data_IF_067804645706
#
_entry.id   IF_067804645706
#
_cell.length_a   1.000
_cell.length_b   1.000
_cell.length_c   1.000
_cell.angle_alpha   90.00
_cell.angle_beta   90.00
_cell.angle_gamma   90.00
#
_symmetry.space_group_name_H-M   'P 1'
#
loop_
_entity.id
_entity.type
_entity.pdbx_description
1 polymer ?
#
# COMPACT_ATOMS: atom_id res chain seq x y z
N UNK A 1 -5.46 20.96 2.83
CA UNK A 1 -4.24 20.16 1.71
C UNK A 1 -3.41 21.64 1.03
N UNK A 2 -4.28 22.65 0.84
CA UNK A 2 -4.28 23.88 0.29
C UNK A 2 -2.46 24.46 0.88
N UNK A 3 -2.73 24.88 2.11
CA UNK A 3 -0.64 25.05 2.75
C UNK A 3 0.34 24.60 2.68
N UNK A 4 0.01 23.01 1.92
CA UNK A 4 1.47 22.31 1.43
C UNK A 4 1.31 22.62 0.03
N UNK A 5 0.40 22.54 -0.50
CA UNK A 5 0.15 22.73 -2.05
C UNK A 5 -0.80 23.57 -2.57
N UNK A 6 -1.10 24.90 -2.36
CA UNK A 6 -1.95 25.99 -3.12
C UNK A 6 -2.85 25.26 -3.73
N UNK A 7 -2.07 25.11 -5.59
CA UNK A 7 -2.83 24.65 -6.47
C UNK A 7 -3.49 23.22 -6.28
N UNK A 8 -3.82 22.50 -5.30
CA UNK A 8 -4.82 21.52 -4.87
C UNK A 8 -6.28 22.04 -4.55
N UNK A 9 -6.05 22.99 -3.77
CA UNK A 9 -7.29 24.19 -3.70
C UNK A 9 -8.63 24.06 -5.08
N UNK A 10 -8.14 23.88 -5.80
CA UNK A 10 -8.65 23.94 -7.34
C UNK A 10 -10.25 23.48 -7.08
N UNK A 11 -11.18 23.58 -7.85
CA UNK A 11 -12.32 22.72 -8.18
C UNK A 11 -12.95 22.25 -6.93
N UNK A 12 -13.38 23.17 -5.91
CA UNK A 12 -13.92 22.33 -4.74
C UNK A 12 -12.82 21.71 -3.56
N UNK A 13 -11.69 21.80 -3.93
CA UNK A 13 -10.47 20.58 -3.00
C UNK A 13 -10.39 21.26 -1.81
N UNK A 14 -10.64 22.54 -1.44
CA UNK A 14 -9.87 23.58 -0.73
C UNK A 14 -10.21 23.19 0.94
N UNK A 15 -11.21 22.53 1.43
CA UNK A 15 -11.72 21.96 2.58
C UNK A 15 -10.73 20.74 2.59
N UNK A 16 -10.41 19.84 2.04
CA UNK A 16 -9.27 18.76 2.35
C UNK A 16 -8.50 18.57 2.99
N UNK A 17 -7.99 17.79 4.29
CA UNK A 17 -6.94 17.95 5.12
C UNK A 17 -5.78 16.87 4.38
N UNK A 18 -4.90 16.99 4.79
CA UNK A 18 -3.95 15.72 4.93
C UNK A 18 -4.20 13.96 5.54
N UNK A 19 -5.21 14.61 6.75
CA UNK A 19 -6.15 13.54 7.41
C UNK A 19 -7.15 12.54 5.85
N UNK A 20 -7.64 13.87 5.39
CA UNK A 20 -8.67 12.92 4.17
C UNK A 20 -8.13 12.23 2.94
N UNK A 21 -6.54 12.39 2.83
CA UNK A 21 -6.33 11.62 1.73
C UNK A 21 -5.94 10.38 2.37
N UNK A 22 -5.21 10.41 3.78
CA UNK A 22 -4.41 9.37 4.58
C UNK A 22 -5.67 8.02 5.39
N UNK A 23 -7.12 9.25 5.06
CA UNK A 23 -7.91 8.15 5.57
C UNK A 23 -9.50 7.73 4.21
N UNK A 24 -8.84 7.98 3.08
CA UNK A 24 -9.71 7.51 2.10
C UNK A 24 -10.58 8.15 1.94
N UNK A 25 -11.10 9.64 2.22
CA UNK A 25 -12.20 10.34 2.69
C UNK A 25 -12.03 11.38 1.17
N UNK A 26 -11.18 11.65 0.73
CA UNK A 26 -10.66 13.14 -0.18
C UNK A 26 -11.94 13.04 -1.12
N UNK A 27 -12.83 12.15 -1.44
CA UNK A 27 -13.81 12.61 -2.92
C UNK A 27 -13.11 11.94 -3.61
N UNK A 28 -11.53 11.14 -4.31
CA UNK A 28 -10.87 11.72 -5.71
C UNK A 28 -10.02 9.90 -5.65
N UNK A 29 -11.30 9.56 -5.05
CA UNK A 29 -10.10 7.19 -5.54
C UNK A 29 -9.79 7.23 -6.75
N UNK A 30 -10.19 8.00 -8.02
CA UNK A 30 -9.40 8.18 -9.52
C UNK A 30 -9.44 9.61 -9.79
N UNK A 31 -8.92 9.83 -10.79
CA UNK A 31 -9.34 11.21 -11.65
C UNK A 31 -9.88 10.71 -13.28
N UNK A 32 -11.01 11.53 -12.90
CA UNK A 32 -11.74 10.88 -13.96
C UNK A 32 -10.83 11.92 -15.57
N UNK A 33 -11.45 10.48 -16.43
CA UNK A 33 -10.53 11.10 -17.60
C UNK A 33 -9.48 10.91 -17.85
N UNK A 34 -8.61 10.74 -16.80
CA UNK A 34 -7.46 10.39 -16.81
C UNK A 34 -6.75 8.82 -16.23
N UNK A 35 -6.94 7.94 -17.32
CA UNK A 35 -6.41 6.38 -16.71
C UNK A 35 -5.29 6.65 -16.02
N UNK A 36 -4.78 5.77 -14.56
CA UNK A 36 -3.87 5.75 -13.77
C UNK A 36 -3.11 5.09 -14.57
N UNK A 37 -3.03 4.00 -15.94
CA UNK A 37 -1.96 3.34 -16.80
C UNK A 37 -1.35 4.45 -17.34
N UNK A 38 -1.61 5.97 -17.70
CA UNK A 38 -1.33 6.82 -17.90
C UNK A 38 -0.08 7.64 -17.09
N UNK A 39 -0.47 7.44 -15.99
CA UNK A 39 -0.04 8.19 -14.97
C UNK A 39 1.63 8.06 -14.57
N UNK A 40 2.54 7.88 -15.33
CA UNK A 40 3.83 7.15 -15.11
C UNK A 40 4.63 7.93 -14.28
N UNK A 41 4.36 8.92 -13.71
CA UNK A 41 5.28 9.48 -12.73
C UNK A 41 4.16 10.45 -11.98
N UNK A 42 4.71 11.11 -10.51
CA UNK A 42 4.35 11.65 -9.83
C UNK A 42 3.98 12.84 -9.57
N UNK A 43 4.94 13.54 -10.62
CA UNK A 43 4.60 14.98 -11.12
C UNK A 43 3.55 15.51 -11.79
N UNK A 44 3.33 14.35 -13.09
CA UNK A 44 1.75 13.93 -13.82
C UNK A 44 0.87 13.68 -13.65
N UNK A 45 0.60 13.15 -12.30
CA UNK A 45 -0.27 12.73 -11.67
C UNK A 45 -0.81 13.44 -10.49
N UNK A 46 0.68 14.67 -10.19
CA UNK A 46 0.32 15.57 -9.67
C UNK A 46 -0.19 16.79 -10.20
N UNK A 47 -0.37 16.98 -11.75
CA UNK A 47 -1.20 17.52 -12.12
C UNK A 47 -2.92 17.11 -12.63
N UNK A 48 -2.86 15.97 -12.81
CA UNK A 48 -3.66 15.52 -12.31
C UNK A 48 -4.97 15.95 -11.50
N UNK A 49 -4.31 15.38 -10.05
CA UNK A 49 -5.35 15.77 -9.07
C UNK A 49 -5.14 17.37 -8.79
N UNK A 50 -4.76 18.68 -9.22
CA UNK A 50 -4.77 19.34 -9.22
C UNK A 50 -5.94 20.04 -10.25
N UNK A 51 -6.22 19.44 -11.10
CA UNK A 51 -7.41 19.75 -12.73
C UNK A 51 -8.62 18.88 -11.76
N UNK A 52 -8.27 17.75 -10.75
CA UNK A 52 -9.47 16.77 -10.81
C UNK A 52 -10.68 17.40 -9.78
N UNK A 53 -12.10 17.40 -10.31
CA UNK A 53 -12.86 17.67 -9.26
C UNK A 53 -13.15 16.25 -8.38
N UNK A 54 -13.76 16.55 -6.99
CA UNK A 54 -14.28 15.25 -6.15
C UNK A 54 -15.19 14.47 -6.68
N UNK A 55 -15.28 13.20 -6.92
CA UNK A 55 -16.02 12.80 -7.29
C UNK A 55 -17.34 12.59 -6.21
N UNK A 56 -17.55 12.54 -5.13
CA UNK A 56 -18.09 12.97 -4.10
C UNK A 56 -18.05 13.66 -3.23
N UNK A 57 -18.51 14.42 -2.43
CA UNK A 57 -18.78 15.55 -1.07
C UNK A 57 -17.48 14.73 -0.23
N UNK A 58 -16.29 15.24 0.16
CA UNK A 58 -15.40 15.12 1.04
C UNK A 58 -15.92 14.65 2.32
N UNK A 59 -15.29 13.90 2.68
CA UNK A 59 -15.43 12.91 4.03
C UNK A 59 -17.35 12.16 4.22
N UNK A 60 -17.91 12.21 2.98
CA UNK A 60 -19.27 11.88 3.18
C UNK A 60 -19.34 10.47 3.53
N UNK A 61 -18.54 9.81 2.58
CA UNK A 61 -18.48 8.31 2.29
C UNK A 61 -16.73 8.13 2.07
N UNK A 62 -16.33 6.70 2.53
CA UNK A 62 -14.90 6.05 2.63
C UNK A 62 -14.57 5.11 1.27
N UNK A 63 -13.93 5.46 0.51
CA UNK A 63 -13.50 4.42 -0.72
C UNK A 63 -12.02 4.59 -1.04
N UNK A 64 -11.61 3.36 -1.47
CA UNK A 64 -10.02 3.35 -1.24
C UNK A 64 -9.48 4.25 -2.78
N UNK A 65 -8.14 4.56 -2.41
CA UNK A 65 -7.47 5.66 -3.34
C UNK A 65 -6.83 4.46 -4.33
N UNK A 66 -6.55 3.57 -5.16
CA UNK A 66 -5.57 2.45 -5.48
C UNK A 66 -4.50 3.00 -5.90
N UNK A 67 -4.21 4.48 -6.31
CA UNK A 67 -3.27 5.18 -7.06
C UNK A 67 -3.09 6.45 -6.39
N UNK A 68 -4.59 7.23 -6.42
CA UNK A 68 -4.42 8.58 -6.23
C UNK A 68 -4.27 8.88 -4.52
N UNK A 69 -4.08 8.00 -4.08
CA UNK A 69 -3.60 8.09 -2.08
C UNK A 69 -2.13 8.24 -2.37
N UNK A 70 -0.94 7.43 -2.95
CA UNK A 70 -0.07 7.76 -3.84
C UNK A 70 0.29 9.54 -4.63
N UNK A 71 -0.70 9.50 -5.46
CA UNK A 71 -0.60 10.87 -6.23
C UNK A 71 -0.47 12.26 -5.62
N UNK A 72 -1.41 11.97 -4.10
CA UNK A 72 -2.19 13.19 -3.40
C UNK A 72 -0.98 13.52 -2.07
N UNK A 73 -0.59 12.44 -2.12
CA UNK A 73 0.52 12.25 -0.28
C UNK A 73 1.80 12.07 -0.98
N UNK A 74 2.25 11.60 -2.00
CA UNK A 74 3.64 11.84 -2.68
C UNK A 74 3.90 13.56 -2.78
N UNK A 75 3.16 13.91 -3.84
CA UNK A 75 3.07 15.67 -4.25
C UNK A 75 3.20 16.38 -2.83
N UNK A 76 2.88 15.64 -1.67
CA UNK A 76 2.55 16.64 -0.60
C UNK A 76 3.93 16.54 0.15
N UNK A 77 4.41 15.45 0.26
CA UNK A 77 6.12 14.85 1.19
C UNK A 77 7.11 15.70 -0.10
N UNK A 78 6.99 15.50 -1.67
CA UNK A 78 8.00 16.38 -2.24
C UNK A 78 7.75 17.88 -1.85
N UNK A 79 6.60 18.49 -1.57
CA UNK A 79 6.27 20.46 -1.74
C UNK A 79 6.97 20.30 0.17
N UNK A 80 6.84 19.48 0.86
CA UNK A 80 7.02 19.54 2.30
C UNK A 80 8.77 19.33 2.37
N UNK A 81 9.38 18.24 1.86
CA UNK A 81 10.71 18.04 2.16
C UNK A 81 11.71 18.82 1.33
N UNK A 82 10.81 19.22 0.25
CA UNK A 82 12.11 20.14 -1.20
C UNK A 82 13.16 19.44 -2.21
N UNK A 83 12.48 17.62 -2.00
CA UNK A 83 12.89 16.55 -1.86
C UNK A 83 12.44 15.53 -3.05
N UNK A 84 13.21 14.92 -3.91
CA UNK A 84 12.27 14.22 -4.68
C UNK A 84 11.53 12.96 -3.39
N UNK A 85 10.41 12.21 -3.84
CA UNK A 85 9.51 11.70 -2.97
C UNK A 85 10.48 9.97 -2.67
N UNK A 86 11.29 9.28 -3.35
CA UNK A 86 12.25 8.35 -3.17
C UNK A 86 13.38 9.01 -2.55
N UNK A 87 14.16 10.22 -2.69
CA UNK A 87 15.07 11.16 -1.92
C UNK A 87 14.44 10.93 -0.08
N UNK A 88 13.34 10.84 0.00
CA UNK A 88 12.94 11.72 1.11
C UNK A 88 12.30 10.08 1.69
N UNK A 89 12.22 9.32 1.03
CA UNK A 89 11.65 8.06 1.44
C UNK A 89 13.44 7.00 1.79
N UNK A 90 14.05 7.53 1.06
CA UNK A 90 15.99 6.81 1.33
C UNK A 90 16.08 7.18 2.64
N UNK A 91 15.88 8.80 3.47
CA UNK A 91 16.62 9.44 4.25
C UNK A 91 15.16 9.16 5.29
N UNK A 92 14.27 8.95 5.36
CA UNK A 92 13.64 9.07 6.27
C UNK A 92 13.27 7.54 6.84
N UNK A 93 13.55 6.29 5.45
CA UNK A 93 13.15 5.22 5.73
C UNK A 93 14.23 4.22 5.83
N UNK A 94 14.87 4.07 4.20
CA UNK A 94 16.05 3.37 4.52
C UNK A 94 17.43 3.49 4.77
N UNK A 95 18.16 4.90 5.24
CA UNK A 95 19.29 5.11 5.66
C UNK A 95 19.11 5.05 7.38
N UNK A 96 17.97 5.54 7.56
CA UNK A 96 17.86 4.86 9.09
C UNK A 96 17.61 3.73 9.33
N UNK A 97 17.48 2.66 8.66
CA UNK A 97 17.31 1.41 9.36
C UNK A 97 18.48 0.48 8.45
N UNK A 98 19.55 1.32 7.64
CA UNK A 98 20.26 0.53 6.99
C UNK A 98 19.69 -0.38 6.31
N UNK A 99 19.41 0.20 5.29
CA UNK A 99 18.16 -0.67 4.25
C UNK A 99 18.75 -0.29 2.38
N UNK A 100 19.21 -1.19 1.63
CA UNK A 100 19.58 -0.51 0.59
C UNK A 100 18.90 -0.85 -0.63
N UNK A 101 18.07 -1.94 -0.41
CA UNK A 101 17.07 -2.91 -1.48
C UNK A 101 15.45 -2.19 -1.59
N UNK A 102 15.19 -0.75 -1.22
CA UNK A 102 14.48 -0.39 -1.20
C UNK A 102 14.21 0.93 -2.22
N UNK A 103 13.10 1.69 -3.23
CA UNK A 103 13.31 2.39 -4.12
C UNK A 103 11.91 2.30 -4.28
N UNK A 104 11.16 3.85 -4.84
CA UNK A 104 10.05 4.10 -5.70
C UNK A 104 11.16 4.74 -7.14
N UNK A 105 10.77 4.09 -8.06
CA UNK A 105 11.58 3.86 -9.56
C UNK A 105 13.18 3.67 -9.06
N UNK A 106 13.53 2.94 -10.16
CA UNK A 106 14.49 2.49 -10.47
C UNK A 106 15.58 3.63 -11.51
N UNK A 107 16.66 3.89 -11.43
CA UNK A 107 17.20 4.68 -12.16
C UNK A 107 18.24 4.20 -13.24
N UNK A 108 17.68 4.19 -14.52
CA UNK A 108 18.25 3.32 -15.84
C UNK A 108 19.41 3.26 -15.69
N UNK A 109 20.34 4.15 -14.98
CA UNK A 109 21.93 3.79 -14.41
C UNK A 109 22.34 2.93 -13.49
N UNK A 110 21.16 2.20 -12.67
CA UNK A 110 21.17 1.32 -11.97
C UNK A 110 21.15 0.39 -12.19
N UNK A 111 22.31 -0.43 -13.02
CA UNK A 111 21.94 -1.45 -13.44
C UNK A 111 22.39 -3.04 -12.22
N UNK A 112 22.88 -2.50 -11.73
CA UNK A 112 22.70 -3.71 -10.30
C UNK A 112 21.36 -4.04 -9.59
N UNK A 113 20.53 -2.54 -9.38
CA UNK A 113 19.09 -2.43 -9.37
C UNK A 113 17.95 -3.43 -10.03
N UNK A 114 18.19 -2.56 -11.21
CA UNK A 114 17.61 -3.27 -12.29
C UNK A 114 18.02 -4.37 -13.02
N UNK A 115 18.84 -5.03 -12.51
CA UNK A 115 19.13 -6.59 -13.01
C UNK A 115 18.91 -7.35 -11.65
N UNK A 116 18.86 -7.04 -10.20
CA UNK A 116 18.01 -7.70 -9.41
C UNK A 116 16.77 -7.39 -8.67
N UNK A 117 15.85 -6.54 -9.33
CA UNK A 117 14.66 -6.57 -9.45
C UNK A 117 13.80 -7.71 -9.74
N UNK A 118 12.86 -8.60 -9.63
CA UNK A 118 12.58 -10.02 -10.01
C UNK A 118 11.51 -9.57 -11.20
N UNK A 119 11.34 -9.75 -11.95
CA UNK A 119 10.42 -9.81 -13.64
C UNK A 119 8.85 -9.83 -12.61
N UNK A 120 7.93 -9.79 -13.24
CA UNK A 120 6.68 -10.33 -12.73
C UNK A 120 6.13 -10.86 -13.31
N UNK A 121 5.05 -12.09 -13.06
CA UNK A 121 4.59 -12.81 -13.75
C UNK A 121 2.98 -13.41 -13.79
N UNK A 122 2.33 -14.05 -13.97
CA UNK A 122 0.74 -14.37 -14.00
C UNK A 122 1.35 -15.44 -13.09
N UNK A 123 0.97 -15.49 -12.39
CA UNK A 123 0.55 -16.98 -11.53
C UNK A 123 -0.30 -18.43 -11.90
N UNK A 124 -0.04 -19.18 -11.87
CA UNK A 124 -1.25 -20.37 -12.70
C UNK A 124 -1.85 -20.65 -11.54
N UNK A 125 -2.79 -21.72 -11.14
CA UNK A 125 -3.55 -21.89 -10.34
C UNK A 125 -2.69 -22.32 -9.52
N UNK A 126 -3.29 -22.52 -8.26
CA UNK A 126 -2.96 -23.19 -6.95
C UNK A 126 -2.64 -24.85 -7.37
N UNK A 127 -1.42 -25.60 -6.85
CA UNK A 127 -1.55 -27.01 -7.26
C UNK A 127 -1.99 -27.20 -6.02
N UNK A 128 -3.58 -26.97 -4.59
CA UNK A 128 -3.34 -27.80 -3.70
C UNK A 128 -5.22 -26.96 -4.10
N UNK A 129 -6.01 -27.77 -3.51
CA UNK A 129 -7.74 -27.26 -3.12
C UNK A 129 -7.27 -25.87 -2.54
N UNK A 130 -7.85 -25.06 -2.27
CA UNK A 130 -8.28 -23.73 -1.65
C UNK A 130 -10.12 -23.64 -1.08
N UNK A 131 -10.59 -24.52 -1.85
CA UNK A 131 -12.27 -24.00 -1.33
C UNK A 131 -12.83 -23.27 -2.46
N UNK A 132 -11.78 -22.33 -2.95
CA UNK A 132 -12.20 -20.89 -3.82
C UNK A 132 -12.25 -21.33 -5.62
N UNK A 133 -13.43 -20.83 -5.95
CA UNK A 133 -13.20 -21.11 -7.08
C UNK A 133 -12.59 -20.74 -7.97
N UNK A 134 -11.95 -21.08 -9.46
CA UNK A 134 -11.20 -20.87 -10.33
C UNK A 134 -11.45 -19.40 -10.34
N UNK A 135 -10.35 -18.04 -10.89
CA UNK A 135 -11.03 -16.72 -11.41
C UNK A 135 -11.47 -17.07 -12.48
N UNK A 136 -12.22 -15.40 -12.63
CA UNK A 136 -13.17 -15.62 -14.12
C UNK A 136 -11.89 -15.05 -14.62
N UNK A 137 -12.63 -14.65 -16.03
CA UNK A 137 -12.04 -14.26 -17.28
C UNK A 137 -11.71 -13.02 -16.90
N UNK A 138 -12.68 -12.14 -16.28
CA UNK A 138 -12.00 -10.66 -15.56
C UNK A 138 -10.92 -10.63 -14.67
N UNK A 139 -11.03 -11.30 -13.80
CA UNK A 139 -9.42 -11.38 -12.59
C UNK A 139 -8.60 -12.18 -13.29
N UNK A 140 -8.29 -12.52 -14.19
CA UNK A 140 -7.38 -12.98 -14.89
C UNK A 140 -6.76 -11.67 -16.02
N UNK A 141 -7.56 -11.30 -17.05
CA UNK A 141 -7.40 -10.25 -17.85
C UNK A 141 -6.63 -9.18 -16.99
N UNK A 142 -7.00 -8.85 -15.64
CA UNK A 142 -6.96 -7.83 -14.44
C UNK A 142 -5.45 -8.20 -13.94
N UNK A 143 -4.91 -9.79 -14.00
CA UNK A 143 -3.87 -9.78 -13.64
C UNK A 143 -3.02 -9.83 -14.62
N UNK A 144 -2.84 -9.83 -16.44
CA UNK A 144 -2.28 -10.03 -16.78
C UNK A 144 -1.98 -8.56 -17.06
N UNK A 145 -2.91 -7.81 -17.32
CA UNK A 145 -2.28 -6.06 -17.44
C UNK A 145 -1.68 -6.35 -15.70
N UNK A 146 -1.92 -6.19 -14.82
CA UNK A 146 -1.19 -5.82 -13.97
C UNK A 146 0.42 -6.16 -14.05
N UNK A 147 0.70 -7.77 -14.97
CA UNK A 147 1.99 -8.11 -15.10
C UNK A 147 2.80 -7.40 -16.21
N UNK A 148 2.09 -7.19 -17.40
CA UNK A 148 2.08 -6.30 -18.38
C UNK A 148 2.87 -4.62 -17.62
N UNK A 149 2.25 -4.00 -17.24
CA UNK A 149 2.30 -2.68 -16.83
C UNK A 149 3.39 -2.74 -16.05
N UNK A 150 3.10 -3.65 -14.40
CA UNK A 150 3.66 -3.80 -13.80
C UNK A 150 5.43 -4.14 -14.23
N UNK A 151 5.94 -4.29 -14.89
CA UNK A 151 6.66 -4.79 -16.02
C UNK A 151 7.14 -3.57 -16.85
N UNK A 152 6.50 -2.30 -17.40
CA UNK A 152 6.41 -1.29 -18.53
C UNK A 152 8.08 -0.75 -17.87
N UNK A 153 8.91 -0.58 -18.99
CA UNK A 153 10.27 0.40 -18.27
C UNK A 153 9.56 1.83 -17.69
N UNK A 154 8.62 2.71 -18.24
CA UNK A 154 8.27 3.70 -17.84
C UNK A 154 7.46 3.65 -16.39
N UNK A 155 6.74 2.24 -15.65
CA UNK A 155 6.64 2.16 -14.56
C UNK A 155 7.60 1.70 -14.02
N UNK A 156 8.88 1.00 -14.45
CA UNK A 156 9.73 0.57 -13.69
C UNK A 156 10.61 1.53 -12.93
N UNK A 157 11.00 3.05 -13.89
CA UNK A 157 11.78 4.03 -13.91
C UNK A 157 11.10 5.44 -13.18
N UNK A 158 9.48 5.44 -13.57
CA UNK A 158 8.70 6.24 -12.61
C UNK A 158 8.75 6.07 -11.21
N UNK A 159 8.37 7.17 -10.33
CA UNK A 159 7.90 7.01 -9.12
C UNK A 159 6.61 7.20 -8.44
N UNK A 160 5.89 6.19 -8.23
CA UNK A 160 4.36 6.08 -8.19
C UNK A 160 4.22 5.28 -6.70
N UNK A 161 4.19 6.11 -5.68
CA UNK A 161 4.18 6.02 -4.22
C UNK A 161 3.22 4.99 -3.81
N UNK A 162 2.15 4.95 -4.53
CA UNK A 162 1.40 3.54 -3.79
C UNK A 162 1.42 2.56 -4.58
N UNK A 163 2.16 1.92 -5.68
CA UNK A 163 2.24 1.09 -6.23
C UNK A 163 2.97 0.39 -7.01
N UNK A 164 4.68 1.52 -6.75
CA UNK A 164 5.61 0.83 -7.88
C UNK A 164 7.11 0.47 -6.91
N UNK A 165 6.21 0.85 -5.56
CA UNK A 165 7.48 0.14 -4.33
C UNK A 165 8.42 -0.98 -5.13
N UNK A 166 9.95 -1.23 -5.11
CA UNK A 166 10.62 -1.95 -5.23
C UNK A 166 11.24 -2.48 -4.03
N UNK A 167 11.09 -4.01 -3.34
CA UNK A 167 12.10 -4.14 -2.20
C UNK A 167 11.83 -5.38 -1.88
N UNK A 168 12.84 -5.67 -1.08
CA UNK A 168 12.45 -7.93 -0.84
C UNK A 168 11.84 -7.63 0.46
N UNK A 169 11.10 -8.78 0.91
CA UNK A 169 10.58 -8.76 1.83
C UNK A 169 11.42 -8.63 3.50
N UNK A 170 12.63 -9.27 3.04
CA UNK A 170 13.39 -8.50 4.42
C UNK A 170 13.44 -7.11 4.79
N UNK A 171 13.25 -6.61 3.85
CA UNK A 171 13.84 -4.77 4.00
C UNK A 171 11.92 -4.62 4.07
N UNK A 172 11.59 -4.95 4.00
CA UNK A 172 9.74 -4.56 3.94
C UNK A 172 9.63 -4.75 5.42
N UNK A 173 9.69 -6.17 5.82
CA UNK A 173 10.16 -6.97 7.36
C UNK A 173 10.83 -5.76 8.23
N UNK A 174 11.38 -5.31 7.76
CA UNK A 174 12.33 -4.50 9.02
C UNK A 174 11.60 -2.97 8.95
N UNK A 175 11.51 -2.67 7.38
CA UNK A 175 9.97 -1.01 7.82
C UNK A 175 9.18 -1.43 8.66
N UNK A 176 8.48 -2.51 8.84
CA UNK A 176 7.45 -3.10 9.70
C UNK A 176 7.88 -3.08 11.21
N UNK A 177 9.22 -3.58 11.61
CA UNK A 177 9.57 -3.76 12.69
C UNK A 177 9.95 -2.65 13.57
N UNK A 178 10.50 -1.92 12.57
CA UNK A 178 10.38 0.25 13.27
C UNK A 178 9.18 0.14 13.51
N UNK A 179 8.04 -0.07 13.43
CA UNK A 179 7.02 0.50 13.97
C UNK A 179 6.47 -0.49 14.93
N UNK A 180 6.85 -1.52 15.18
CA UNK A 180 6.91 -2.03 16.85
C UNK A 180 7.37 -1.11 17.92
N UNK A 181 7.32 -1.79 18.85
CA UNK A 181 8.23 -1.39 20.57
C UNK A 181 7.51 -1.80 20.72
N UNK A 182 9.17 -2.39 20.59
CA UNK A 182 10.17 -1.91 20.58
C UNK A 182 10.80 -1.08 19.65
N UNK A 183 10.78 -1.37 17.86
CA UNK A 183 11.32 -1.17 17.11
C UNK A 183 12.37 -1.92 16.63
N UNK A 184 12.85 -2.00 15.64
CA UNK A 184 14.18 -2.82 15.22
C UNK A 184 15.65 -1.84 14.96
N UNK A 185 16.83 -2.89 15.77
CA UNK A 185 18.39 -2.39 15.80
C UNK A 185 18.46 -0.74 16.56
N UNK A 186 17.45 -0.86 17.32
CA UNK A 186 17.46 0.43 18.03
C UNK A 186 16.75 1.92 17.56
N UNK A 187 15.93 1.12 16.35
CA UNK A 187 15.45 2.54 15.70
C UNK A 187 14.07 2.57 15.83
N UNK A 188 13.00 3.34 15.94
CA UNK A 188 11.79 3.65 15.36
C UNK A 188 11.42 4.81 14.64
N UNK A 189 10.77 4.82 13.51
CA UNK A 189 10.36 5.58 13.00
C UNK A 189 9.68 6.20 13.36
N UNK A 190 8.18 6.28 13.95
CA UNK A 190 7.17 6.91 14.20
C UNK A 190 7.26 6.63 15.97
N UNK A 191 6.71 7.82 16.24
CA UNK A 191 6.37 7.84 17.98
C UNK A 191 5.09 7.00 18.08
N UNK A 192 5.25 6.49 19.54
CA UNK A 192 4.02 5.53 19.69
C UNK A 192 2.53 6.78 19.80
N UNK A 193 2.73 7.82 20.16
CA UNK A 193 1.24 8.58 20.02
C UNK A 193 0.81 8.83 18.56
N UNK A 194 1.66 8.60 17.69
CA UNK A 194 1.79 9.65 16.14
C UNK A 194 1.51 8.18 15.87
N UNK A 195 1.92 6.43 15.94
CA UNK A 195 0.99 5.19 16.01
C UNK A 195 -0.13 5.23 16.53
N UNK A 196 -0.42 5.02 17.54
CA UNK A 196 -1.48 5.70 18.17
C UNK A 196 -2.51 6.12 17.39
N UNK A 197 -2.32 7.06 16.79
CA UNK A 197 -2.97 8.31 15.90
C UNK A 197 -2.98 7.52 14.80
N UNK A 198 -2.27 6.95 14.24
CA UNK A 198 -2.14 6.42 12.67
C UNK A 198 -3.35 5.21 12.69
N UNK A 199 -3.16 4.10 13.83
CA UNK A 199 -3.99 2.86 13.57
C UNK A 199 -5.17 3.00 13.66
N UNK A 200 -6.11 4.58 14.34
CA UNK A 200 -7.22 4.71 14.63
C UNK A 200 -8.16 3.65 13.73
N UNK A 201 -9.61 3.55 13.62
CA UNK A 201 -10.16 2.91 12.36
C UNK A 201 -10.75 3.88 11.82
N UNK A 202 -10.95 4.38 11.02
CA UNK A 202 -11.47 5.64 10.24
C UNK A 202 -13.18 5.28 9.18
N UNK A 203 -13.95 6.38 9.34
CA UNK A 203 -15.23 5.86 8.62
C UNK A 203 -15.67 6.97 8.10
N UNK A 204 -16.60 7.23 6.95
CA UNK A 204 -17.12 8.16 6.28
C UNK A 204 -18.89 8.72 7.21
N UNK A 205 -18.91 10.30 6.98
CA UNK A 205 -19.51 10.81 8.10
C UNK A 205 -21.38 9.77 7.97
N UNK A 206 -21.33 9.09 6.95
CA UNK A 206 -22.47 8.32 6.74
C UNK A 206 -21.95 7.03 7.66
N UNK A 207 -20.97 6.89 7.78
CA UNK A 207 -20.70 5.47 8.67
C UNK A 207 -20.28 4.55 7.60
N UNK A 208 -19.70 4.81 6.96
CA UNK A 208 -19.47 3.80 5.59
C UNK A 208 -17.64 3.42 6.46
N UNK A 209 -17.24 2.37 5.95
CA UNK A 209 -15.54 1.66 6.19
C UNK A 209 -15.83 0.53 4.82
N UNK A 210 -14.61 1.06 4.52
CA UNK A 210 -13.64 -0.39 3.79
C UNK A 210 -13.30 -1.49 4.15
N UNK A 211 -14.16 -2.63 3.93
CA UNK A 211 -14.34 -3.52 4.65
C UNK A 211 -12.65 -4.51 5.13
N UNK A 212 -11.57 -4.07 4.57
CA UNK A 212 -10.34 -4.49 5.05
C UNK A 212 -10.29 -3.41 6.44
N UNK A 213 -10.71 -2.21 6.60
CA UNK A 213 -10.91 -1.68 8.00
C UNK A 213 -9.27 -0.81 7.81
N UNK A 214 -9.75 1.10 7.80
CA UNK A 214 -8.43 1.33 7.73
C UNK A 214 -8.58 2.82 8.72
N UNK A 215 -7.04 2.71 8.78
CA UNK A 215 -6.33 4.11 9.65
C UNK A 215 -6.38 5.57 8.51
N UNK A 216 -4.81 5.69 8.84
CA UNK A 216 -4.26 6.85 8.39
C UNK A 216 -3.20 6.04 7.08
N UNK A 217 -3.67 5.53 6.53
CA UNK A 217 -2.95 5.00 5.37
C UNK A 217 -2.71 2.89 5.24
N UNK A 218 -2.82 2.76 6.85
CA UNK A 218 -2.78 1.01 7.49
C UNK A 218 -4.19 0.56 7.16
N UNK A 219 -4.55 -0.98 6.53
CA UNK A 219 -5.27 -1.66 6.94
C UNK A 219 -5.23 -2.14 8.03
N UNK A 220 -5.94 -2.59 8.96
CA UNK A 220 -5.93 -3.33 10.14
C UNK A 220 -6.61 -4.82 10.25
N UNK A 221 -5.89 -5.21 11.46
CA UNK A 221 -6.00 -6.87 11.38
C UNK A 221 -7.12 -6.73 11.94
N UNK A 222 -7.75 -8.06 12.52
CA UNK A 222 -8.66 -8.22 13.38
C UNK A 222 -10.13 -8.31 12.87
N UNK A 223 -10.07 -7.36 10.98
CA UNK A 223 -11.71 -7.57 10.49
C UNK A 223 -11.71 -8.32 10.10
N UNK A 224 -13.13 -8.59 9.87
CA UNK A 224 -14.11 -9.84 9.19
C UNK A 224 -13.07 -10.47 8.04
N UNK A 225 -13.22 -11.66 7.32
CA UNK A 225 -13.37 -12.18 6.33
C UNK A 225 -14.01 -11.64 5.05
N UNK A 226 -12.91 -11.05 4.27
CA UNK A 226 -14.16 -10.59 3.08
C UNK A 226 -14.33 -11.58 2.41
N UNK A 227 -15.55 -12.20 1.92
CA UNK A 227 -16.57 -12.89 1.22
C UNK A 227 -16.82 -12.45 -0.55
N UNK A 228 -16.13 -12.76 -1.93
CA UNK A 228 -15.91 -14.83 -1.64
C UNK A 228 -14.66 -14.90 -1.08
N UNK A 229 -13.75 -13.89 -0.65
CA UNK A 229 -12.24 -13.91 -0.49
C UNK A 229 -11.77 -14.66 0.41
N UNK A 230 -12.02 -14.81 1.61
CA UNK A 230 -12.10 -15.11 2.84
C UNK A 230 -10.60 -13.87 3.55
N UNK A 231 -10.39 -12.82 2.97
CA UNK A 231 -9.26 -12.51 3.25
C UNK A 231 -9.49 -11.50 4.06
N UNK A 232 -8.61 -11.26 5.36
CA UNK A 232 -8.23 -9.99 5.82
C UNK A 232 -6.76 -10.16 6.37
N UNK A 233 -5.93 -8.68 6.22
CA UNK A 233 -4.37 -8.42 6.69
C UNK A 233 -4.37 -9.87 7.74
N UNK A 234 -4.33 -9.56 8.75
CA UNK A 234 -4.23 -10.76 10.12
C UNK A 234 -5.25 -10.79 10.39
N UNK A 235 -5.28 -11.67 11.34
CA UNK A 235 -6.29 -12.40 12.74
C UNK A 235 -6.19 -11.32 13.63
N UNK A 236 -5.31 -10.95 14.57
CA UNK A 236 -5.11 -10.20 15.32
C UNK A 236 -5.59 -8.39 15.33
N UNK A 237 -6.27 -8.06 16.07
CA UNK A 237 -6.73 -7.05 16.29
C UNK A 237 -5.76 -5.88 16.51
N UNK A 238 -4.50 -5.46 16.98
CA UNK A 238 -3.86 -4.93 17.12
C UNK A 238 -2.30 -4.86 15.80
N UNK A 239 -2.87 -5.71 15.18
CA UNK A 239 -2.20 -5.92 13.52
C UNK A 239 -2.09 -4.95 13.05
N UNK A 240 -1.41 -4.08 11.91
CA UNK A 240 -1.78 -3.29 10.96
C UNK A 240 -0.72 -3.26 10.11
N UNK A 241 -1.00 -2.87 8.48
CA UNK A 241 -0.16 -2.93 8.06
C UNK A 241 -0.84 -2.81 6.23
N UNK A 242 -0.08 -3.26 5.19
CA UNK A 242 -0.99 -3.25 3.74
C UNK A 242 -0.69 -4.59 3.16
N UNK A 243 -1.69 -5.08 2.56
CA UNK A 243 -1.74 -6.06 1.06
C UNK A 243 -1.22 -5.05 -0.09
N UNK A 244 -1.15 -6.04 -1.53
CA UNK A 244 -0.57 -5.68 -2.13
C UNK A 244 -1.20 -6.41 -3.58
N UNK A 245 -1.51 -5.57 -4.39
CA UNK A 245 -2.74 -6.87 -5.36
C UNK A 245 -1.38 -7.47 -6.35
N UNK A 246 -2.12 -8.38 -6.87
CA UNK A 246 -0.73 -9.85 -6.89
C UNK A 246 -0.37 -11.20 -5.71
N UNK A 247 -0.52 -10.42 -4.79
CA UNK A 247 -1.02 -11.21 -3.27
C UNK A 247 0.53 -11.01 -2.36
N UNK A 248 0.74 -9.72 -2.56
CA UNK A 248 1.63 -9.28 -1.49
C UNK A 248 1.73 -8.74 -0.26
N UNK A 249 1.81 -9.08 0.92
CA UNK A 249 1.61 -8.20 2.32
C UNK A 249 2.55 -7.85 2.96
N UNK A 250 2.44 -6.78 3.93
CA UNK A 250 3.54 -6.91 5.55
C UNK A 250 1.91 -5.77 6.36
N UNK A 251 2.58 -6.40 7.55
CA UNK A 251 2.32 -6.25 8.66
C UNK A 251 2.86 -6.06 9.90
N UNK A 252 2.42 -5.51 11.00
CA UNK A 252 3.43 -5.19 12.10
C UNK A 252 2.52 -5.37 13.38
N UNK A 253 2.28 -6.74 14.20
CA UNK A 253 1.24 -6.95 15.76
C UNK A 253 2.66 -6.48 16.53
N UNK A 254 1.99 -5.34 17.37
CA UNK A 254 2.97 -5.09 18.43
C UNK A 254 2.91 -5.84 19.59
N UNK A 255 1.09 -6.19 19.55
CA UNK A 255 1.44 -7.07 20.94
C UNK A 255 2.20 -9.04 20.73
N UNK A 256 2.12 -8.64 19.40
CA UNK A 256 2.50 -10.36 18.58
C UNK A 256 4.49 -9.98 18.92
N UNK A 257 4.89 -8.66 18.82
CA UNK A 257 6.59 -8.71 18.86
C UNK A 257 6.64 -9.03 17.86
N UNK A 258 5.73 -9.11 16.29
CA UNK A 258 6.04 -9.96 15.47
C UNK A 258 5.74 -8.98 13.99
N UNK A 259 6.48 -8.87 13.09
CA UNK A 259 6.38 -8.04 11.84
C UNK A 259 6.83 -9.29 10.52
N UNK A 260 5.82 -9.01 9.82
CA UNK A 260 5.87 -10.00 8.69
C UNK A 260 5.57 -9.32 7.49
N UNK A 261 6.19 -9.79 6.41
CA UNK A 261 6.47 -9.41 5.53
C UNK A 261 6.29 -10.70 3.82
N UNK A 262 5.23 -10.57 2.90
CA UNK A 262 5.34 -11.28 1.47
C UNK A 262 5.85 -10.68 0.59
N UNK A 263 6.82 -10.65 -0.04
CA UNK A 263 7.34 -10.21 -1.06
C UNK A 263 6.55 -11.10 -2.67
N UNK A 264 6.26 -11.46 -3.27
CA UNK A 264 6.54 -12.25 -5.07
C UNK A 264 6.04 -11.67 -5.92
N UNK A 265 6.83 -12.28 -7.06
CA UNK A 265 7.05 -11.85 -8.58
C UNK A 265 5.70 -12.75 -9.16
N UNK A 266 5.15 -13.43 -9.15
CA UNK A 266 3.77 -14.36 -9.30
C UNK A 266 2.96 -13.57 -8.63
N UNK A 267 2.19 -12.37 -9.99
CA UNK A 267 0.78 -11.97 -9.42
C UNK A 267 -0.30 -12.65 -9.27
N UNK A 268 -0.76 -13.23 -8.52
CA UNK A 268 -1.69 -14.04 -8.42
C UNK A 268 -3.57 -13.09 -8.60
N UNK A 269 -4.00 -13.75 -9.09
CA UNK A 269 -5.54 -12.47 -10.05
C UNK A 269 -6.35 -13.07 -8.87
N UNK A 270 -7.14 -11.55 -8.75
CA UNK A 270 -8.48 -11.55 -7.33
C UNK A 270 -8.44 -12.02 -6.43
N UNK A 271 -9.46 -12.71 -6.18
CA UNK A 271 -9.75 -13.82 -4.56
C UNK A 271 -8.82 -14.55 -4.78
N UNK A 272 -7.62 -15.25 -5.08
CA UNK A 272 -6.58 -15.64 -4.86
C UNK A 272 -5.43 -15.06 -4.47
N UNK A 273 -5.29 -14.10 -4.40
CA UNK A 273 -4.35 -12.81 -4.03
C UNK A 273 -3.71 -13.36 -2.16
N UNK A 274 -4.40 -13.24 -1.44
CA UNK A 274 -3.72 -13.47 -0.18
C UNK A 274 -3.91 -14.91 0.10
N UNK A 275 -4.08 -15.57 -0.68
CA UNK A 275 -4.21 -17.40 0.28
C UNK A 275 -2.58 -17.91 0.21
N UNK A 276 -1.65 -17.14 -0.49
CA UNK A 276 -0.22 -17.59 0.44
C UNK A 276 -0.05 -16.62 1.51
N UNK A 277 -0.15 -15.18 1.45
CA UNK A 277 -0.09 -15.14 2.62
C UNK A 277 -0.89 -15.30 4.01
N UNK A 278 -2.02 -15.74 3.93
CA UNK A 278 -3.07 -16.48 5.04
C UNK A 278 -2.23 -17.77 5.49
N UNK A 279 -1.85 -18.67 4.47
CA UNK A 279 -0.45 -19.71 4.72
C UNK A 279 0.53 -19.82 5.68
N UNK A 280 1.35 -18.53 4.62
CA UNK A 280 2.64 -18.01 5.69
C UNK A 280 1.95 -17.31 6.99
N UNK A 281 1.18 -16.52 7.28
CA UNK A 281 0.37 -16.33 8.64
C UNK A 281 0.29 -17.81 9.65
N UNK A 282 -0.56 -18.32 9.12
CA UNK A 282 -1.16 -19.93 9.77
C UNK A 282 0.49 -20.51 10.47
N UNK A 283 1.27 -20.59 9.25
CA UNK A 283 2.54 -21.60 9.31
C UNK A 283 3.55 -20.81 10.44
N UNK A 284 3.21 -19.28 10.73
CA UNK A 284 3.93 -18.25 11.48
C UNK A 284 3.43 -19.10 13.07
N UNK A 285 2.25 -18.72 12.95
CA UNK A 285 1.53 -18.60 14.55
C UNK A 285 1.75 -20.11 14.71
N UNK A 286 1.27 -20.94 14.22
CA UNK A 286 1.63 -22.31 14.71
C UNK A 286 3.13 -22.15 14.75
N UNK A 287 4.02 -22.13 14.26
CA UNK A 287 5.92 -22.32 15.00
C UNK A 287 5.96 -21.37 15.89
N UNK A 288 5.32 -20.67 16.09
CA UNK A 288 5.48 -19.38 17.28
C UNK A 288 4.57 -19.80 18.57
N UNK A 289 3.82 -20.56 18.97
CA UNK A 289 2.56 -20.35 19.45
C UNK A 289 1.55 -19.33 19.70
N UNK A 290 1.61 -18.70 19.05
CA UNK A 290 0.35 -17.56 18.81
C UNK A 290 -1.20 -18.11 18.12
N UNK A 291 -2.08 -17.73 18.95
CA UNK A 291 -3.29 -17.69 18.28
C UNK A 291 -3.69 -16.94 17.13
N UNK A 292 -4.13 -18.39 16.38
CA UNK A 292 -4.62 -17.72 14.92
C UNK A 292 -6.30 -17.77 15.14
N UNK A 293 -6.76 -16.25 15.48
CA UNK A 293 -8.23 -15.94 15.82
C UNK A 293 -8.95 -16.30 14.25
N UNK A 294 -9.83 -17.32 14.14
CA UNK A 294 -10.63 -17.49 12.92
C UNK A 294 -11.45 -16.19 12.95
#
# INVERSE_FOLDING_TARGET
MAQYWPAFARNGKSGITVRDALTHRAGLSEVADVSWLDQWNLADAGRAVEGASTLWEPRSTLVYHPVTFGSILGNIVVRVSGESFASAADREISQRLGITDLTFGIDPSDVLRASTRAVLVTAGSPGVDTGIAPPSREESDQSDRMVAFGNDPRWIHGCMPAANLTTSARALARVYASLGPDGVDGVRLLRDETLSEAVRPSFGNDGSSLAMGMGLGYQLGGMPEVAPTGHRLAPWRDAFGHDGAGGRAAMVSPRHRLAVALTKNAVTPGRYSLVTWRRVLEAISASLGIPFEA
#
